data_IF_798227402141
#
_entry.id   IF_798227402141
#
_cell.length_a   1.000
_cell.length_b   1.000
_cell.length_c   1.000
_cell.angle_alpha   90.00
_cell.angle_beta   90.00
_cell.angle_gamma   90.00
#
_symmetry.space_group_name_H-M   'P 1'
#
loop_
_entity.id
_entity.type
_entity.pdbx_description
1 polymer ?
#
# COMPACT_ATOMS: atom_id res chain seq x y z
N UNK A 1 -16.59 -14.44 36.26
CA UNK A 1 -18.04 -13.54 34.67
C UNK A 1 -17.52 -11.80 35.40
N UNK A 2 -16.62 -11.54 34.57
CA UNK A 2 -16.48 -9.53 34.84
C UNK A 2 -17.47 -8.90 33.84
N UNK A 3 -18.46 -8.49 34.87
CA UNK A 3 -19.60 -7.66 33.96
C UNK A 3 -19.03 -6.20 33.61
N UNK A 4 -19.17 -6.02 32.57
CA UNK A 4 -18.59 -5.12 31.40
C UNK A 4 -19.72 -3.89 31.34
N UNK A 5 -19.97 -2.84 32.28
CA UNK A 5 -21.21 -1.82 32.18
C UNK A 5 -20.95 -0.63 31.03
N UNK A 6 -21.59 -0.66 29.99
CA UNK A 6 -20.94 0.74 28.99
C UNK A 6 -21.92 1.59 28.92
N UNK A 7 -22.04 2.78 29.16
CA UNK A 7 -23.29 3.62 28.85
C UNK A 7 -23.70 3.87 27.89
N UNK A 8 -25.21 3.95 27.95
CA UNK A 8 -26.14 3.97 27.08
C UNK A 8 -25.58 5.40 25.87
N UNK A 9 -24.98 5.98 26.36
CA UNK A 9 -24.74 7.54 25.79
C UNK A 9 -23.91 6.99 24.51
N UNK A 10 -23.13 6.52 25.06
CA UNK A 10 -21.66 5.93 23.82
C UNK A 10 -22.16 4.82 22.73
N UNK A 11 -23.67 4.31 22.88
CA UNK A 11 -24.24 3.65 21.72
C UNK A 11 -24.63 3.87 20.66
N UNK A 12 -24.44 4.69 20.10
CA UNK A 12 -25.20 5.58 18.98
C UNK A 12 -26.39 4.91 18.04
N UNK A 13 -25.59 3.55 17.95
CA UNK A 13 -26.37 3.15 16.21
C UNK A 13 -26.59 1.30 16.82
N UNK A 14 -26.75 0.82 18.07
CA UNK A 14 -27.12 -0.39 18.67
C UNK A 14 -25.99 -1.10 18.89
N UNK A 15 -25.01 -1.42 17.41
CA UNK A 15 -24.23 -2.48 17.73
C UNK A 15 -22.89 -2.33 18.19
N UNK A 16 -22.97 -3.35 19.62
CA UNK A 16 -21.70 -3.30 20.82
C UNK A 16 -21.08 -4.67 20.00
N UNK A 17 -19.98 -4.27 19.51
CA UNK A 17 -18.78 -5.51 19.15
C UNK A 17 -17.66 -5.54 20.19
N UNK A 18 -17.84 -7.13 20.81
CA UNK A 18 -16.82 -6.87 21.80
C UNK A 18 -15.45 -7.58 21.43
N UNK A 19 -14.11 -7.12 21.43
CA UNK A 19 -12.98 -7.91 20.37
C UNK A 19 -11.98 -7.93 21.59
N UNK A 20 -11.46 -8.62 21.69
CA UNK A 20 -10.05 -8.56 22.38
C UNK A 20 -9.35 -7.81 21.93
N UNK A 21 -8.18 -6.82 22.91
CA UNK A 21 -7.56 -5.16 22.39
C UNK A 21 -6.37 -5.97 21.62
N UNK A 22 -5.91 -7.04 21.57
CA UNK A 22 -4.65 -7.82 20.49
C UNK A 22 -5.50 -7.41 19.21
N UNK A 23 -6.84 -8.31 18.77
CA UNK A 23 -7.35 -8.23 17.37
C UNK A 23 -7.74 -6.49 17.19
N UNK A 24 -8.38 -5.76 17.82
CA UNK A 24 -8.71 -4.58 17.49
C UNK A 24 -7.69 -3.85 17.44
N UNK A 25 -6.43 -3.63 17.71
CA UNK A 25 -5.21 -3.39 17.44
C UNK A 25 -4.22 -3.60 16.57
N UNK A 26 -4.30 -4.40 16.07
CA UNK A 26 -4.10 -5.05 14.01
C UNK A 26 -4.80 -4.67 13.45
N UNK A 27 -6.43 -5.00 13.61
CA UNK A 27 -7.60 -4.25 12.92
C UNK A 27 -7.68 -2.54 12.62
N UNK A 28 -7.02 -1.92 13.78
CA UNK A 28 -6.73 -0.88 13.21
C UNK A 28 -5.54 -0.36 12.58
N UNK A 29 -4.16 -0.90 13.08
CA UNK A 29 -3.47 -0.55 12.30
C UNK A 29 -3.41 -1.01 10.50
N UNK A 30 -3.91 -1.92 10.45
CA UNK A 30 -4.54 -2.73 8.87
C UNK A 30 -5.57 -1.39 8.12
N UNK A 31 -6.64 -0.86 9.10
CA UNK A 31 -6.78 0.30 8.52
C UNK A 31 -6.27 1.97 8.56
N UNK A 32 -5.87 2.17 9.04
CA UNK A 32 -4.92 2.84 9.01
C UNK A 32 -3.76 2.62 7.96
N UNK A 33 -3.07 1.39 7.38
CA UNK A 33 -2.41 1.74 6.78
C UNK A 33 -2.89 1.23 4.91
N UNK A 34 -4.40 0.71 5.46
CA UNK A 34 -5.48 1.05 4.43
C UNK A 34 -5.45 2.17 3.25
N UNK A 35 -5.76 3.45 4.53
CA UNK A 35 -5.48 4.29 4.41
C UNK A 35 -5.27 4.96 4.20
N UNK A 36 -3.18 4.84 4.14
CA UNK A 36 -1.86 5.32 3.38
C UNK A 36 -1.66 4.90 2.73
N UNK A 37 -2.10 3.63 1.81
CA UNK A 37 -2.10 3.52 0.38
C UNK A 37 -3.14 4.68 -0.55
N UNK A 38 -2.72 6.03 -0.96
CA UNK A 38 -2.59 6.30 -2.36
C UNK A 38 -2.68 5.59 -3.25
N UNK A 39 -4.14 5.01 -3.34
CA UNK A 39 -4.21 5.06 -4.74
C UNK A 39 -3.54 5.42 -5.73
N UNK A 40 -2.64 4.99 -6.43
CA UNK A 40 -2.07 6.35 -7.65
C UNK A 40 -3.06 6.31 -8.71
N UNK A 41 -3.29 7.58 -8.79
CA UNK A 41 -4.58 7.97 -10.17
C UNK A 41 -3.68 8.38 -11.20
N UNK A 42 -3.97 7.70 -12.34
CA UNK A 42 -2.77 7.73 -13.15
C UNK A 42 -3.55 9.25 -14.29
N UNK A 43 -2.40 10.40 -14.86
CA UNK A 43 -2.78 11.07 -15.68
C UNK A 43 -2.68 10.54 -16.80
N UNK A 44 -3.69 11.09 -18.16
CA UNK A 44 -4.29 10.23 -19.24
C UNK A 44 -2.76 10.31 -20.44
N UNK A 45 -1.99 11.31 -20.18
CA UNK A 45 -0.35 10.98 -20.38
C UNK A 45 0.36 9.58 -19.63
N UNK A 46 0.55 9.65 -18.71
CA UNK A 46 0.95 8.59 -17.30
C UNK A 46 0.71 7.19 -18.53
N UNK A 47 -1.31 7.01 -18.37
CA UNK A 47 -1.83 5.76 -19.59
C UNK A 47 -1.25 5.39 -20.78
N UNK A 48 -0.81 6.57 -21.45
CA UNK A 48 -0.27 6.50 -22.47
C UNK A 48 1.09 5.62 -22.45
N UNK A 49 1.86 6.31 -21.60
CA UNK A 49 3.37 5.94 -21.17
C UNK A 49 3.46 3.91 -20.73
N UNK A 50 2.15 4.17 -20.20
CA UNK A 50 2.16 2.33 -20.01
C UNK A 50 1.64 1.64 -21.09
N UNK A 51 0.93 1.81 -21.74
CA UNK A 51 0.21 1.61 -22.66
C UNK A 51 1.70 1.17 -23.91
N UNK A 52 2.42 2.40 -23.95
CA UNK A 52 3.94 2.32 -24.75
C UNK A 52 4.76 1.09 -24.32
N UNK A 53 5.42 1.44 -22.87
CA UNK A 53 6.41 0.30 -22.66
C UNK A 53 5.42 -1.04 -21.67
N UNK A 54 4.34 -1.43 -21.91
CA UNK A 54 4.32 -2.72 -22.24
C UNK A 54 4.36 -3.39 -23.60
N UNK A 55 4.19 -2.25 -24.84
CA UNK A 55 4.43 -2.95 -26.13
C UNK A 55 6.40 -3.29 -25.81
N UNK A 56 6.54 -2.01 -25.48
CA UNK A 56 8.12 -2.47 -25.79
C UNK A 56 8.92 -3.45 -24.78
N UNK A 57 8.36 -3.50 -24.04
CA UNK A 57 8.60 -4.57 -22.97
C UNK A 57 8.12 -6.47 -23.73
N UNK A 58 7.21 -6.46 -24.24
CA UNK A 58 6.88 -7.24 -25.30
C UNK A 58 7.65 -7.30 -26.19
N UNK A 59 7.92 -6.44 -27.11
CA UNK A 59 9.69 -6.75 -27.99
C UNK A 59 10.63 -6.50 -27.09
N UNK A 60 10.85 -6.67 -26.44
CA UNK A 60 12.10 -6.91 -25.65
C UNK A 60 12.93 -5.69 -25.74
N UNK A 61 12.46 -4.51 -25.61
CA UNK A 61 13.20 -3.42 -25.44
C UNK A 61 12.95 -2.95 -24.51
N UNK A 62 13.83 -3.77 -23.46
CA UNK A 62 14.10 -2.85 -21.81
C UNK A 62 15.55 -3.28 -21.60
N UNK A 63 15.85 -2.24 -20.95
CA UNK A 63 17.14 -1.80 -20.28
C UNK A 63 17.07 -2.69 -18.68
N UNK A 64 18.62 -3.55 -18.60
CA UNK A 64 18.71 -3.90 -17.41
C UNK A 64 19.26 -3.16 -16.21
N UNK A 65 19.18 -3.75 -15.33
CA UNK A 65 19.26 -2.95 -13.92
C UNK A 65 20.70 -2.63 -14.09
N UNK A 66 21.62 -2.98 -14.92
CA UNK A 66 23.34 -2.70 -14.95
C UNK A 66 23.39 -1.97 -15.95
N UNK A 67 22.56 -1.93 -17.12
CA UNK A 67 22.53 -1.00 -18.26
C UNK A 67 21.90 0.16 -17.59
N UNK A 68 20.83 0.29 -16.67
CA UNK A 68 20.43 1.58 -15.86
C UNK A 68 21.73 2.10 -15.08
N UNK A 69 22.09 1.32 -14.76
CA UNK A 69 23.23 1.81 -13.26
C UNK A 69 24.50 2.57 -14.53
N UNK A 70 24.72 2.09 -15.20
CA UNK A 70 26.15 2.66 -16.20
C UNK A 70 25.15 3.61 -16.49
N UNK A 71 24.29 3.61 -17.46
CA UNK A 71 23.90 5.10 -17.88
C UNK A 71 23.92 6.30 -17.05
N UNK A 72 23.68 6.07 -15.93
CA UNK A 72 23.07 6.68 -14.73
C UNK A 72 24.34 7.61 -14.13
N UNK A 73 25.42 6.63 -14.11
CA UNK A 73 26.77 6.59 -13.66
C UNK A 73 26.38 5.96 -12.21
N UNK A 74 25.54 5.62 -11.58
CA UNK A 74 25.80 4.73 -10.37
C UNK A 74 26.73 3.67 -10.28
N UNK A 75 27.23 3.70 -9.13
CA UNK A 75 28.59 2.59 -8.99
C UNK A 75 27.41 1.93 -8.02
N UNK A 76 26.93 0.58 -8.22
CA UNK A 76 26.25 -0.43 -7.53
C UNK A 76 27.11 -0.34 -6.47
N UNK A 77 26.36 -0.22 -4.98
CA UNK A 77 26.93 0.14 -4.07
C UNK A 77 26.98 -1.98 -3.42
N UNK A 78 27.82 -2.31 -2.99
CA UNK A 78 28.61 -3.74 -3.13
C UNK A 78 27.74 -4.06 -1.53
N UNK A 79 26.42 -5.31 -1.93
CA UNK A 79 26.13 -5.56 -0.41
C UNK A 79 27.15 -5.74 1.01
N UNK A 80 27.34 -5.23 1.64
CA UNK A 80 27.96 -5.74 3.13
C UNK A 80 27.57 -7.21 3.60
#
# INVERSE_FOLDING_TARGET
MATITIPKNLIKNDDLVVIPRKEYEEFYQWKETGKMFKTFTPTAAQKRDFKKARKEYAAGEYITLSQLENELGITPKKPR
#
